data_IF_594478166586
#
_entry.id   IF_594478166586
#
_cell.length_a   1.000
_cell.length_b   1.000
_cell.length_c   1.000
_cell.angle_alpha   90.00
_cell.angle_beta   90.00
_cell.angle_gamma   90.00
#
_symmetry.space_group_name_H-M   'P 1'
#
loop_
_entity.id
_entity.type
_entity.pdbx_description
1 polymer ?
#
# COMPACT_ATOMS: atom_id res chain seq x y z
N UNK A 1 -7.75 44.43 -1.13
CA UNK A 1 -7.56 43.36 -1.35
C UNK A 1 -6.19 44.09 -1.50
N UNK A 2 -5.18 43.21 -0.98
CA UNK A 2 -3.55 43.44 -0.98
C UNK A 2 -2.98 41.89 -1.72
N UNK A 3 -2.09 42.30 -2.66
CA UNK A 3 -1.45 40.87 -3.06
C UNK A 3 -1.14 39.89 -2.65
N UNK A 4 -0.26 40.26 -1.29
CA UNK A 4 0.03 39.55 0.35
C UNK A 4 -1.71 38.54 0.21
N UNK A 5 -2.56 39.05 0.81
CA UNK A 5 -3.65 38.68 0.93
C UNK A 5 -3.68 37.79 0.51
N UNK A 6 -3.98 37.49 -1.06
CA UNK A 6 -4.28 36.83 -1.91
C UNK A 6 -3.30 35.35 -2.47
N UNK A 7 -1.90 35.71 -1.80
CA UNK A 7 -0.53 34.87 -1.95
C UNK A 7 -1.07 34.00 -1.02
N UNK A 8 -1.64 34.41 0.55
CA UNK A 8 -1.98 33.84 1.82
C UNK A 8 -3.05 32.82 1.49
N UNK A 9 -4.22 33.36 0.93
CA UNK A 9 -5.05 32.61 0.50
C UNK A 9 -4.92 31.23 -0.16
N UNK A 10 -4.09 31.22 -1.41
CA UNK A 10 -3.77 30.39 -1.95
C UNK A 10 -2.88 29.50 -1.66
N UNK A 11 -2.07 29.68 -0.90
CA UNK A 11 -1.37 29.33 0.19
C UNK A 11 -2.12 28.15 1.06
N UNK A 12 -2.90 28.48 1.58
CA UNK A 12 -3.63 27.95 2.65
C UNK A 12 -4.72 27.26 1.61
N UNK A 13 -5.40 27.57 0.97
CA UNK A 13 -5.98 26.50 -0.07
C UNK A 13 -5.18 25.24 -0.63
N UNK A 14 -4.23 25.39 -1.03
CA UNK A 14 -3.09 24.41 -1.67
C UNK A 14 -2.12 23.51 -0.41
N UNK A 15 -2.28 24.20 0.92
CA UNK A 15 -2.36 23.00 1.78
C UNK A 15 -2.83 22.56 2.37
N UNK A 16 -4.62 23.04 2.90
CA UNK A 16 -5.44 22.14 2.69
C UNK A 16 -6.08 21.02 1.57
N UNK A 17 -5.27 21.04 0.54
CA UNK A 17 -5.92 20.01 -0.89
C UNK A 17 -4.96 18.86 -0.56
N UNK A 18 -3.38 19.15 -0.10
CA UNK A 18 -2.54 18.37 -0.13
C UNK A 18 -2.84 17.70 1.20
N UNK A 19 -3.05 18.06 2.28
CA UNK A 19 -3.53 17.26 3.51
C UNK A 19 -4.66 16.29 3.34
N UNK A 20 -5.74 16.92 2.22
CA UNK A 20 -6.77 16.08 2.01
C UNK A 20 -5.99 15.07 1.22
N UNK A 21 -5.36 15.31 0.58
CA UNK A 21 -4.90 14.09 -0.48
C UNK A 21 -4.05 12.91 0.53
N UNK A 22 -3.37 13.56 1.32
CA UNK A 22 -2.54 12.44 2.45
C UNK A 22 -3.51 11.56 2.96
N UNK A 23 -4.24 12.42 3.63
CA UNK A 23 -5.14 11.71 4.32
C UNK A 23 -5.62 10.43 3.54
N UNK A 24 -6.39 10.77 2.25
CA UNK A 24 -6.75 9.68 1.38
C UNK A 24 -6.58 8.73 1.20
N UNK A 25 -5.24 8.91 0.76
CA UNK A 25 -4.16 7.89 0.63
C UNK A 25 -3.79 6.97 1.76
N UNK A 26 -3.09 7.65 2.98
CA UNK A 26 -3.24 7.01 4.27
C UNK A 26 -4.63 6.43 4.70
N UNK A 27 -5.30 7.02 4.26
CA UNK A 27 -7.02 5.63 4.42
C UNK A 27 -7.08 4.35 3.67
N UNK A 28 -5.99 4.80 2.66
CA UNK A 28 -7.08 3.57 1.61
C UNK A 28 -5.54 2.13 1.78
N UNK A 29 -3.97 2.80 2.83
CA UNK A 29 -2.91 2.24 3.20
C UNK A 29 -3.37 1.23 4.51
N UNK A 30 -4.40 1.95 5.27
CA UNK A 30 -4.89 1.54 6.78
C UNK A 30 -5.71 0.81 6.55
N UNK A 31 -6.38 0.13 5.61
CA UNK A 31 -6.41 -1.03 5.41
C UNK A 31 -5.83 -2.34 5.02
N UNK A 32 -5.25 -3.21 6.73
CA UNK A 32 -4.02 -4.31 6.62
C UNK A 32 -4.24 -5.02 5.39
N UNK A 33 -3.67 -5.06 4.43
CA UNK A 33 -3.17 -5.96 3.64
C UNK A 33 -3.32 -8.04 4.23
N UNK A 34 -3.87 -8.26 4.00
CA UNK A 34 -3.52 -9.93 4.48
C UNK A 34 -3.79 -10.08 5.73
N UNK A 35 -4.05 -9.37 6.88
CA UNK A 35 -4.35 -10.06 8.29
C UNK A 35 -5.88 -10.98 7.95
N UNK A 36 -5.59 -12.25 7.41
CA UNK A 36 -6.86 -13.01 7.64
C UNK A 36 -7.19 -14.20 6.33
N UNK A 37 -6.83 -13.53 5.48
CA UNK A 37 -7.31 -14.28 4.02
C UNK A 37 -5.74 -15.59 3.53
N UNK A 38 -6.10 -16.50 3.65
CA UNK A 38 -5.64 -17.84 3.52
C UNK A 38 -5.54 -17.77 2.12
N UNK A 39 -3.93 -17.39 1.40
CA UNK A 39 -3.98 -17.37 -0.03
C UNK A 39 -2.87 -18.77 -0.56
N UNK A 40 -3.80 -18.91 -1.69
CA UNK A 40 -2.99 -20.11 -2.14
C UNK A 40 -2.12 -19.57 -3.16
N UNK A 41 -0.96 -20.42 -3.41
CA UNK A 41 0.03 -19.96 -4.28
C UNK A 41 -0.25 -20.22 -5.45
N UNK A 42 0.06 -19.16 -6.39
CA UNK A 42 -0.64 -18.92 -7.62
C UNK A 42 0.46 -19.79 -8.84
N UNK A 43 1.18 -20.59 -8.42
CA UNK A 43 2.14 -21.74 -9.08
C UNK A 43 1.83 -23.60 -8.81
N UNK A 44 1.86 -23.01 -7.61
CA UNK A 44 1.59 -24.95 -7.06
C UNK A 44 -0.08 -25.09 -6.32
N UNK A 45 -0.23 -24.28 -6.34
CA UNK A 45 -1.62 -24.07 -5.39
C UNK A 45 -2.18 -24.14 -3.77
N UNK A 46 -0.46 -24.24 -3.50
CA UNK A 46 -0.59 -24.36 -1.70
C UNK A 46 -0.60 -23.63 -0.91
N UNK A 47 -0.89 -23.47 -0.10
CA UNK A 47 -1.21 -22.36 1.38
C UNK A 47 0.20 -21.78 1.35
N UNK A 48 -0.06 -20.23 0.51
CA UNK A 48 1.07 -19.42 1.54
C UNK A 48 1.15 -19.25 3.31
N UNK A 49 2.32 -18.93 3.20
CA UNK A 49 2.59 -19.37 4.25
C UNK A 49 2.38 -17.85 5.43
N UNK A 50 1.44 -18.32 6.47
CA UNK A 50 1.15 -16.09 7.14
C UNK A 50 2.41 -15.74 7.57
N UNK A 51 3.55 -15.99 8.30
CA UNK A 51 4.91 -15.32 8.07
C UNK A 51 4.90 -14.80 6.88
N UNK A 52 5.10 -15.57 6.13
CA UNK A 52 5.70 -14.90 4.20
C UNK A 52 4.28 -13.60 3.94
N UNK A 53 3.20 -13.73 3.91
CA UNK A 53 2.27 -12.92 3.99
C UNK A 53 2.47 -11.83 5.05
N UNK A 54 2.78 -11.75 6.03
CA UNK A 54 2.94 -10.84 6.65
C UNK A 54 4.04 -10.31 6.62
N UNK A 55 5.24 -10.30 6.06
CA UNK A 55 6.29 -9.86 5.72
C UNK A 55 6.07 -9.66 4.34
N UNK A 56 5.45 -9.61 3.31
CA UNK A 56 4.99 -9.22 2.41
C UNK A 56 3.94 -9.59 1.83
N UNK A 57 2.51 -8.90 2.04
CA UNK A 57 1.39 -8.85 1.85
C UNK A 57 0.98 -8.61 0.31
N UNK A 58 1.98 -8.37 -0.34
CA UNK A 58 1.94 -8.85 -1.66
C UNK A 58 2.32 -9.90 -2.31
N UNK A 59 2.67 -11.14 -1.62
CA UNK A 59 2.93 -12.29 -1.76
C UNK A 59 2.08 -13.11 -2.82
N UNK A 60 2.22 -13.32 -4.05
CA UNK A 60 1.62 -14.10 -4.88
C UNK A 60 2.08 -15.81 -4.91
N UNK A 61 3.21 -15.99 -4.44
CA UNK A 61 3.87 -17.42 -4.61
C UNK A 61 4.26 -18.01 -3.10
N UNK A 62 4.05 -19.48 -3.41
CA UNK A 62 4.86 -20.05 -1.83
C UNK A 62 6.64 -19.91 -1.97
N UNK A 63 6.77 -20.00 -0.56
CA UNK A 63 9.01 -19.75 -0.66
C UNK A 63 9.26 -20.65 -1.74
N UNK A 64 8.96 -21.72 -1.83
CA UNK A 64 9.51 -23.03 -2.74
C UNK A 64 10.04 -22.52 -4.01
N UNK A 65 8.28 -21.67 -4.79
CA UNK A 65 7.68 -21.53 -5.90
C UNK A 65 8.88 -20.20 -6.23
N UNK A 66 8.95 -19.43 -5.17
CA UNK A 66 9.81 -18.16 -5.35
C UNK A 66 11.35 -18.19 -5.70
N UNK A 67 11.70 -19.14 -4.94
CA UNK A 67 13.27 -19.54 -4.71
C UNK A 67 13.43 -20.23 -6.55
N UNK A 68 12.60 -20.62 -6.70
CA UNK A 68 12.91 -21.40 -8.20
C UNK A 68 12.72 -20.43 -9.16
N UNK A 69 11.54 -19.75 -8.55
CA UNK A 69 11.55 -18.25 -9.82
C UNK A 69 13.14 -17.75 -10.06
N UNK A 70 13.79 -17.06 -8.74
CA UNK A 70 14.55 -16.53 -8.55
C UNK A 70 15.99 -16.79 -8.91
N UNK A 71 16.04 -17.94 -9.16
CA UNK A 71 17.08 -19.31 -9.53
C UNK A 71 17.51 -19.34 -10.88
N UNK A 72 16.51 -18.94 -11.67
CA UNK A 72 16.22 -18.64 -13.16
C UNK A 72 16.59 -17.17 -13.87
#
# INVERSE_FOLDING_TARGET
MTEESDISLAIERDEMMRDRQIRNIQASLAVEPGLGEQRDCAICGDEIPAARIKALPSATRCVNCQQMAERR
#
